data_IF_368928729546
#
_entry.id   IF_368928729546
#
_cell.length_a   1.000
_cell.length_b   1.000
_cell.length_c   1.000
_cell.angle_alpha   90.00
_cell.angle_beta   90.00
_cell.angle_gamma   90.00
#
_symmetry.space_group_name_H-M   'P 1'
#
loop_
_entity.id
_entity.type
_entity.pdbx_description
1 polymer ?
#
# COMPACT_ATOMS: atom_id res chain seq x y z
N UNK A 1 37.37 -47.56 36.06
CA UNK A 1 36.89 -47.48 37.70
C UNK A 1 35.90 -46.67 37.80
N UNK A 2 34.67 -47.42 38.27
CA UNK A 2 33.40 -47.21 38.85
C UNK A 2 32.43 -45.80 38.14
N UNK A 3 31.52 -45.83 37.99
CA UNK A 3 30.16 -46.70 38.11
C UNK A 3 29.27 -45.66 39.22
N UNK A 4 28.37 -45.08 38.45
CA UNK A 4 27.00 -44.94 39.33
C UNK A 4 26.07 -43.28 39.58
N UNK A 5 25.05 -43.43 38.76
CA UNK A 5 23.34 -43.24 38.97
C UNK A 5 23.12 -41.89 39.39
N UNK A 6 21.88 -42.07 38.23
CA UNK A 6 20.90 -40.54 37.94
C UNK A 6 20.20 -40.71 39.42
N UNK A 7 19.59 -39.18 39.49
CA UNK A 7 18.59 -39.01 40.06
C UNK A 7 17.74 -37.88 39.53
N UNK A 8 16.13 -37.67 39.44
CA UNK A 8 15.71 -36.79 38.63
C UNK A 8 14.71 -36.21 39.91
N UNK A 9 14.34 -34.97 39.73
CA UNK A 9 13.07 -34.86 40.30
C UNK A 9 11.94 -34.46 38.94
N UNK A 10 10.43 -34.66 39.20
CA UNK A 10 9.43 -34.99 39.77
C UNK A 10 8.80 -33.79 38.69
N UNK A 11 7.63 -33.55 38.09
CA UNK A 11 6.81 -32.49 37.49
C UNK A 11 5.86 -31.78 38.67
N UNK A 12 5.85 -30.64 38.95
CA UNK A 12 4.43 -30.71 39.45
C UNK A 12 3.48 -29.50 38.91
N UNK A 13 2.22 -30.55 38.58
CA UNK A 13 1.14 -30.10 38.11
C UNK A 13 0.55 -28.82 38.92
N UNK A 14 -0.14 -27.53 38.55
CA UNK A 14 -0.70 -26.96 39.31
C UNK A 14 -1.83 -26.28 38.01
N UNK A 15 -3.30 -26.99 38.35
CA UNK A 15 -4.36 -26.54 38.12
C UNK A 15 -4.84 -25.40 38.62
N UNK A 16 -5.27 -24.55 37.97
CA UNK A 16 -6.02 -22.88 38.44
C UNK A 16 -7.25 -22.32 37.37
N UNK A 17 -8.29 -22.77 38.46
CA UNK A 17 -9.29 -21.64 38.51
C UNK A 17 -9.25 -20.62 36.78
N UNK A 18 -10.70 -21.33 35.72
CA UNK A 18 -11.89 -20.98 35.36
C UNK A 18 -12.97 -19.92 36.44
N UNK A 19 -12.54 -18.91 36.45
CA UNK A 19 -13.35 -17.60 36.88
C UNK A 19 -13.85 -16.81 35.58
N UNK A 20 -15.41 -16.47 35.27
CA UNK A 20 -15.97 -15.82 34.67
C UNK A 20 -16.19 -14.67 35.52
N UNK A 21 -15.99 -13.45 35.26
CA UNK A 21 -17.46 -12.30 35.39
C UNK A 21 -18.20 -12.12 34.46
N UNK A 22 -19.26 -12.33 34.32
CA UNK A 22 -20.53 -12.13 34.16
C UNK A 22 -20.47 -10.04 34.73
N UNK A 23 -21.03 -9.56 33.87
CA UNK A 23 -21.42 -7.93 34.59
C UNK A 23 -21.96 -7.32 32.98
N UNK A 24 -23.36 -6.78 33.20
CA UNK A 24 -24.77 -6.69 32.41
C UNK A 24 -24.48 -5.38 32.63
N UNK A 25 -25.56 -4.49 31.46
CA UNK A 25 -26.02 -3.12 31.13
C UNK A 25 -26.08 -2.00 31.78
N UNK A 26 -25.75 -0.37 31.20
CA UNK A 26 -26.81 -0.33 31.15
C UNK A 26 -26.32 1.59 30.12
N UNK A 27 -27.53 1.80 29.59
CA UNK A 27 -27.39 3.12 28.94
C UNK A 27 -27.77 3.83 29.70
N UNK A 28 -27.17 5.39 29.69
CA UNK A 28 -27.39 6.65 29.91
C UNK A 28 -26.65 7.50 29.02
N UNK A 29 -28.11 8.55 28.48
CA UNK A 29 -27.16 9.88 27.58
C UNK A 29 -26.58 10.81 28.71
N UNK A 30 -25.96 11.89 28.34
CA UNK A 30 -25.73 13.26 28.33
C UNK A 30 -25.52 14.08 27.94
N UNK A 31 -25.96 15.29 27.52
CA UNK A 31 -25.36 15.90 26.95
C UNK A 31 -24.79 17.51 27.44
N UNK A 32 -23.90 18.23 26.88
CA UNK A 32 -23.44 19.98 27.30
C UNK A 32 -22.01 19.95 26.20
N UNK A 33 -22.09 20.78 25.46
CA UNK A 33 -22.36 22.35 25.24
C UNK A 33 -21.43 23.56 24.95
N UNK A 34 -21.27 24.07 24.03
CA UNK A 34 -20.75 25.59 23.69
C UNK A 34 -19.58 24.88 23.37
N UNK A 35 -18.79 25.90 22.06
CA UNK A 35 -19.72 27.19 21.41
C UNK A 35 -18.67 27.41 19.99
N UNK A 36 -19.66 27.86 18.81
CA UNK A 36 -19.28 29.57 18.20
C UNK A 36 -17.36 29.04 17.31
N UNK A 37 -17.94 28.60 15.89
CA UNK A 37 -17.53 29.64 15.09
C UNK A 37 -18.24 30.06 13.86
N UNK A 38 -18.20 31.56 13.58
CA UNK A 38 -18.97 31.86 12.40
C UNK A 38 -19.34 31.21 10.98
N UNK A 39 -20.61 31.17 10.83
CA UNK A 39 -21.34 30.81 9.35
C UNK A 39 -21.20 31.80 8.69
N UNK A 40 -20.78 32.64 7.62
CA UNK A 40 -20.75 33.29 6.73
C UNK A 40 -21.84 33.02 5.80
N UNK A 41 -23.08 34.02 5.86
CA UNK A 41 -24.52 33.92 5.00
C UNK A 41 -24.00 34.43 3.99
N UNK A 42 -24.62 32.73 2.85
CA UNK A 42 -24.44 33.45 0.88
C UNK A 42 -25.75 33.75 1.01
N UNK A 43 -26.36 34.63 0.47
CA UNK A 43 -27.31 35.32 0.16
C UNK A 43 -27.84 34.40 -1.20
N UNK A 44 -29.09 34.22 -0.85
CA UNK A 44 -30.26 33.63 -1.89
C UNK A 44 -30.24 33.94 -3.25
N UNK A 45 -29.29 33.19 -4.38
CA UNK A 45 -29.57 33.44 -5.44
C UNK A 45 -30.98 32.56 -5.80
N UNK A 46 -32.09 33.23 -6.63
CA UNK A 46 -32.62 32.47 -7.17
C UNK A 46 -32.82 31.75 -8.70
N UNK A 47 -33.04 30.91 -8.78
CA UNK A 47 -32.88 30.17 -10.15
C UNK A 47 -33.63 30.91 -11.52
N UNK A 48 -33.55 32.42 -12.09
CA UNK A 48 -34.15 32.93 -13.20
C UNK A 48 -34.34 32.13 -14.43
N UNK A 49 -35.11 31.05 -14.99
CA UNK A 49 -35.10 30.17 -15.85
C UNK A 49 -35.23 31.61 -16.89
N UNK A 50 -34.16 31.13 -17.90
CA UNK A 50 -33.96 31.89 -19.19
C UNK A 50 -33.91 30.79 -20.11
N UNK A 51 -34.65 30.49 -21.41
CA UNK A 51 -34.67 29.89 -22.55
C UNK A 51 -34.24 30.72 -23.49
N UNK A 52 -32.98 30.76 -23.84
CA UNK A 52 -32.19 31.37 -25.23
C UNK A 52 -31.58 30.33 -26.00
N UNK A 53 -31.95 30.01 -26.72
CA UNK A 53 -31.96 28.83 -27.64
C UNK A 53 -30.11 29.24 -28.53
N UNK A 54 -28.88 28.76 -28.69
CA UNK A 54 -27.98 28.71 -29.23
C UNK A 54 -28.10 28.30 -30.27
N UNK A 55 -27.42 28.96 -31.47
CA UNK A 55 -27.47 28.53 -32.91
C UNK A 55 -25.87 27.76 -32.74
N UNK A 56 -26.95 26.50 -33.63
CA UNK A 56 -26.11 24.88 -34.09
C UNK A 56 -24.72 25.43 -35.12
N UNK A 57 -23.83 24.76 -34.77
CA UNK A 57 -22.66 24.80 -35.73
C UNK A 57 -22.47 23.57 -36.07
N UNK A 58 -22.90 23.20 -37.57
CA UNK A 58 -22.30 21.57 -38.48
C UNK A 58 -21.00 21.88 -38.76
N UNK A 59 -20.86 20.34 -38.04
CA UNK A 59 -19.73 19.84 -38.49
C UNK A 59 -18.93 19.25 -39.89
N UNK A 60 -17.63 19.38 -40.52
CA UNK A 60 -17.25 18.53 -41.39
C UNK A 60 -15.76 18.04 -40.63
N UNK A 61 -15.51 16.78 -40.55
CA UNK A 61 -14.81 15.44 -40.79
C UNK A 61 -13.36 15.42 -41.00
N UNK A 62 -12.54 15.03 -40.21
CA UNK A 62 -12.31 13.66 -39.94
C UNK A 62 -10.56 13.11 -39.78
N UNK A 63 -10.22 13.25 -38.77
CA UNK A 63 -8.79 12.56 -38.30
C UNK A 63 -8.56 11.42 -37.29
N UNK A 64 -9.40 10.40 -37.33
CA UNK A 64 -9.24 9.01 -36.72
C UNK A 64 -7.97 9.75 -36.14
N UNK A 65 -7.91 9.61 -34.41
CA UNK A 65 -8.82 9.07 -33.45
C UNK A 65 -7.77 7.38 -32.84
N UNK A 66 -6.73 7.95 -31.88
CA UNK A 66 -6.85 6.81 -30.74
C UNK A 66 -6.71 7.60 -29.44
N UNK A 67 -7.46 8.55 -28.52
CA UNK A 67 -6.70 9.06 -27.25
C UNK A 67 -8.31 8.93 -26.59
N UNK A 68 -9.14 7.87 -26.32
CA UNK A 68 -10.31 7.78 -25.90
C UNK A 68 -10.27 8.57 -24.15
N UNK A 69 -11.15 9.44 -24.21
CA UNK A 69 -11.08 10.59 -23.21
C UNK A 69 -12.47 10.10 -23.56
N UNK A 70 -13.43 9.29 -23.00
CA UNK A 70 -15.22 8.99 -22.77
C UNK A 70 -15.41 10.50 -21.89
N UNK A 71 -16.77 11.08 -22.86
CA UNK A 71 -17.84 11.98 -21.56
C UNK A 71 -18.23 11.54 -20.93
N UNK A 72 -18.30 11.22 -19.72
CA UNK A 72 -19.31 10.81 -19.15
C UNK A 72 -19.77 11.53 -17.43
N UNK A 73 -20.82 11.35 -17.20
CA UNK A 73 -21.59 12.27 -16.05
C UNK A 73 -20.96 12.15 -14.99
N UNK A 74 -21.61 12.75 -13.89
CA UNK A 74 -21.14 13.61 -12.85
C UNK A 74 -20.43 12.46 -12.05
N UNK A 75 -20.57 11.69 -11.65
CA UNK A 75 -20.00 10.22 -10.75
C UNK A 75 -18.76 9.57 -10.94
N UNK A 76 -17.59 10.92 -11.99
CA UNK A 76 -16.91 10.16 -12.05
C UNK A 76 -15.66 10.13 -10.80
N UNK A 77 -15.40 9.01 -10.03
CA UNK A 77 -14.50 8.83 -9.19
C UNK A 77 -13.24 9.45 -10.67
N UNK A 78 -12.31 10.40 -9.83
CA UNK A 78 -11.12 10.61 -10.81
C UNK A 78 -10.62 9.63 -11.27
N UNK A 79 -10.42 9.60 -12.75
CA UNK A 79 -9.86 9.18 -13.57
C UNK A 79 -8.27 8.63 -13.49
N UNK A 80 -7.51 7.63 -12.71
CA UNK A 80 -6.21 7.79 -12.27
C UNK A 80 -5.57 8.00 -14.08
N UNK A 81 -4.32 8.76 -13.65
CA UNK A 81 -3.35 9.08 -14.58
C UNK A 81 -2.33 8.60 -14.13
N UNK A 82 -1.40 8.01 -14.61
CA UNK A 82 -0.01 7.31 -14.21
C UNK A 82 0.73 8.72 -14.52
N UNK A 83 1.53 9.11 -13.58
CA UNK A 83 2.53 10.34 -14.03
C UNK A 83 4.04 9.38 -13.74
N UNK A 84 4.15 8.89 -12.90
CA UNK A 84 5.24 7.93 -12.57
C UNK A 84 4.75 6.69 -12.75
N UNK A 85 5.97 5.91 -13.31
CA UNK A 85 6.07 4.49 -13.72
C UNK A 85 7.42 3.85 -13.06
N UNK A 86 7.21 2.77 -12.49
CA UNK A 86 8.87 2.27 -11.86
C UNK A 86 8.61 0.21 -12.41
N UNK A 87 9.89 -0.08 -12.62
CA UNK A 87 9.91 -1.35 -12.57
C UNK A 87 10.69 -1.69 -11.30
N UNK A 88 10.01 -3.16 -10.77
CA UNK A 88 10.32 -3.36 -9.26
C UNK A 88 10.69 -4.91 -9.61
N UNK A 89 12.00 -5.33 -9.56
CA UNK A 89 12.66 -6.46 -9.60
C UNK A 89 12.64 -7.42 -8.29
N UNK A 90 11.90 -7.58 -8.17
CA UNK A 90 12.05 -8.65 -7.12
C UNK A 90 11.83 -10.47 -7.69
N UNK A 91 12.43 -11.31 -6.92
CA UNK A 91 12.44 -12.29 -7.62
C UNK A 91 11.28 -13.48 -6.63
N UNK A 92 10.68 -12.92 -5.66
CA UNK A 92 9.81 -13.83 -5.01
C UNK A 92 10.13 -15.12 -4.36
N UNK A 93 9.07 -15.52 -3.76
CA UNK A 93 9.01 -16.73 -3.27
C UNK A 93 8.31 -18.09 -4.40
N UNK A 94 8.80 -18.66 -4.75
CA UNK A 94 8.23 -19.38 -6.01
C UNK A 94 7.02 -21.01 -5.01
N UNK A 95 6.06 -21.39 -5.68
CA UNK A 95 5.28 -22.66 -5.14
C UNK A 95 5.66 -23.82 -4.24
N UNK A 96 6.97 -24.21 -4.32
CA UNK A 96 7.22 -25.28 -4.18
C UNK A 96 8.98 -25.21 -3.88
N UNK A 97 9.02 -24.48 -2.34
CA UNK A 97 10.53 -24.16 -1.90
C UNK A 97 10.15 -24.80 -0.39
N UNK A 98 11.33 -25.05 0.07
CA UNK A 98 11.93 -25.02 1.43
C UNK A 98 11.45 -23.50 2.22
N UNK A 99 10.84 -23.46 3.24
CA UNK A 99 10.45 -22.54 4.16
C UNK A 99 11.66 -22.01 4.93
N UNK A 100 12.69 -21.75 4.28
CA UNK A 100 13.90 -20.81 4.92
C UNK A 100 13.68 -19.65 4.17
N UNK A 101 14.08 -18.63 4.97
CA UNK A 101 13.80 -16.44 5.22
C UNK A 101 15.10 -17.00 3.71
N UNK A 102 14.44 -15.84 3.18
CA UNK A 102 14.67 -15.48 1.69
C UNK A 102 16.34 -14.68 1.33
N UNK A 103 17.51 -15.04 0.41
CA UNK A 103 18.01 -14.62 -0.02
C UNK A 103 18.01 -13.22 0.86
N UNK A 104 19.07 -12.09 1.33
CA UNK A 104 19.36 -10.44 1.55
C UNK A 104 19.33 -10.23 -0.12
N UNK A 105 19.27 -10.41 -1.29
CA UNK A 105 19.45 -10.46 -2.44
C UNK A 105 18.68 -8.83 -2.35
N UNK A 106 19.78 -7.69 -3.19
CA UNK A 106 18.57 -6.26 -3.24
C UNK A 106 17.84 -6.76 -4.04
N UNK A 107 16.82 -5.29 -3.94
CA UNK A 107 15.77 -5.53 -5.10
C UNK A 107 15.93 -4.11 -5.59
N UNK A 108 16.08 -4.13 -7.19
CA UNK A 108 16.39 -3.25 -8.27
C UNK A 108 15.05 -2.80 -8.41
N UNK A 109 15.19 -1.10 -8.69
CA UNK A 109 13.69 -0.75 -8.82
C UNK A 109 14.20 0.34 -9.71
N UNK A 110 13.45 0.43 -11.23
CA UNK A 110 14.09 0.80 -12.40
C UNK A 110 13.00 1.54 -12.54
N UNK A 111 13.43 3.01 -13.30
CA UNK A 111 12.99 4.32 -14.16
C UNK A 111 12.07 3.82 -15.34
N UNK A 112 11.07 3.87 -15.64
CA UNK A 112 10.56 3.33 -17.00
C UNK A 112 10.50 4.82 -17.82
N UNK A 113 11.00 4.60 -18.94
CA UNK A 113 11.22 5.64 -20.13
C UNK A 113 9.54 5.63 -20.92
N UNK A 114 9.36 6.36 -21.39
CA UNK A 114 7.98 7.10 -22.09
C UNK A 114 7.53 5.39 -23.28
N UNK A 115 8.92 5.03 -23.47
CA UNK A 115 8.74 3.82 -24.37
C UNK A 115 7.84 2.52 -23.77
N UNK A 116 8.19 2.57 -22.45
CA UNK A 116 7.75 1.73 -21.75
C UNK A 116 9.05 0.58 -20.76
N UNK A 117 10.30 0.89 -21.54
CA UNK A 117 11.25 -0.06 -21.11
C UNK A 117 12.21 0.45 -20.11
N UNK A 118 12.59 -0.62 -19.23
CA UNK A 118 13.04 -0.55 -17.72
C UNK A 118 14.48 0.03 -18.41
N UNK A 119 14.86 1.54 -17.76
CA UNK A 119 16.56 1.87 -18.33
C UNK A 119 17.09 1.60 -17.31
N UNK A 120 17.27 2.59 -15.83
CA UNK A 120 18.27 2.97 -14.96
C UNK A 120 17.97 1.99 -13.89
N UNK A 121 18.18 1.79 -12.64
CA UNK A 121 18.21 1.66 -11.61
C UNK A 121 17.80 2.94 -10.58
N UNK A 122 16.89 3.46 -9.99
CA UNK A 122 16.35 4.76 -9.40
C UNK A 122 17.02 4.37 -8.15
N UNK A 123 15.93 3.34 -7.57
CA UNK A 123 16.32 2.71 -5.97
C UNK A 123 16.42 1.62 -5.72
N UNK A 124 17.36 1.24 -5.05
CA UNK A 124 18.09 -0.12 -4.39
C UNK A 124 17.21 -0.30 -2.90
N UNK A 125 16.74 -1.40 -2.64
CA UNK A 125 15.97 -1.78 -1.19
C UNK A 125 17.13 -3.07 -0.78
N UNK A 126 18.08 -2.59 0.03
CA UNK A 126 18.60 -3.69 0.82
C UNK A 126 18.37 -3.94 2.21
N UNK A 127 19.13 -5.14 2.53
CA UNK A 127 18.40 -5.98 3.46
C UNK A 127 20.14 -6.27 4.06
N UNK A 128 20.25 -6.04 5.26
CA UNK A 128 21.41 -6.40 6.03
C UNK A 128 21.61 -7.94 6.18
N UNK A 129 21.22 -8.67 6.06
CA UNK A 129 20.52 -10.30 6.09
C UNK A 129 19.73 -10.72 5.90
N UNK A 130 19.94 -12.47 5.63
CA UNK A 130 19.04 -12.86 5.39
C UNK A 130 17.59 -13.31 6.51
N UNK A 131 18.14 -13.57 7.47
CA UNK A 131 17.26 -13.90 9.00
C UNK A 131 16.66 -12.29 9.28
N UNK A 132 17.17 -11.26 8.63
CA UNK A 132 16.27 -9.59 8.95
C UNK A 132 15.10 -9.46 7.86
N UNK A 133 14.15 -8.95 9.33
CA UNK A 133 12.81 -8.63 8.13
C UNK A 133 13.16 -7.18 7.51
N UNK A 134 14.54 -6.75 8.20
CA UNK A 134 14.35 -5.21 7.98
C UNK A 134 14.97 -4.76 6.20
N UNK A 135 14.57 -3.46 6.37
CA UNK A 135 15.42 -3.08 4.93
C UNK A 135 15.52 -1.58 4.84
N UNK A 136 16.11 -0.95 3.86
CA UNK A 136 16.43 0.09 3.77
C UNK A 136 16.37 0.33 2.21
N UNK A 137 15.45 1.19 1.83
CA UNK A 137 15.46 2.14 0.69
C UNK A 137 16.38 2.87 0.25
N UNK A 138 17.37 2.55 -0.58
CA UNK A 138 17.95 3.82 -0.88
C UNK A 138 18.30 4.17 -2.52
N UNK A 139 18.70 5.30 -3.06
CA UNK A 139 18.72 5.55 -4.50
C UNK A 139 20.05 5.20 -4.72
N UNK A 140 19.74 4.35 -5.87
CA UNK A 140 21.12 3.54 -6.59
C UNK A 140 21.97 4.56 -7.14
N UNK A 141 21.95 5.76 -7.34
CA UNK A 141 23.26 6.45 -7.46
C UNK A 141 24.34 6.88 -6.44
N UNK A 142 23.43 6.76 -5.34
CA UNK A 142 24.20 7.46 -4.17
C UNK A 142 25.03 6.58 -3.69
N UNK A 143 26.45 6.62 -3.70
CA UNK A 143 27.65 5.93 -3.21
C UNK A 143 27.50 5.83 -1.81
N UNK A 144 26.91 6.55 -1.26
CA UNK A 144 27.14 6.58 0.72
C UNK A 144 25.64 5.58 1.12
N UNK A 145 24.98 5.29 0.53
CA UNK A 145 23.59 4.84 0.91
C UNK A 145 22.86 5.36 1.73
N UNK A 146 22.41 6.47 1.54
CA UNK A 146 21.73 6.99 2.38
C UNK A 146 20.55 7.00 2.35
N UNK A 147 19.65 6.42 3.47
CA UNK A 147 18.46 5.84 3.58
C UNK A 147 17.43 6.55 2.99
N UNK A 148 16.70 6.67 2.17
CA UNK A 148 15.15 7.07 2.20
C UNK A 148 14.24 7.16 2.80
N UNK A 149 14.09 5.37 3.08
CA UNK A 149 13.48 5.49 3.74
C UNK A 149 13.98 3.56 4.76
N UNK A 150 13.56 3.78 5.96
CA UNK A 150 13.91 2.42 6.45
C UNK A 150 12.58 1.82 6.77
N UNK A 151 12.49 0.16 6.69
CA UNK A 151 11.25 -0.73 6.79
C UNK A 151 11.54 -1.65 7.80
N UNK A 152 11.00 -1.21 9.06
CA UNK A 152 11.14 -2.80 9.85
C UNK A 152 9.78 -3.58 10.00
N UNK A 153 10.39 -4.11 9.85
CA UNK A 153 9.22 -5.87 9.85
C UNK A 153 9.86 -6.97 10.52
N UNK A 154 8.43 -7.41 11.52
CA UNK A 154 9.37 -8.57 12.03
C UNK A 154 7.90 -9.33 12.10
N UNK A 155 8.27 -10.98 11.56
CA UNK A 155 7.66 -12.04 10.83
C UNK A 155 7.07 -12.39 12.19
N UNK A 156 5.79 -12.32 12.25
CA UNK A 156 4.53 -12.61 13.37
C UNK A 156 3.53 -12.18 13.59
N UNK A 157 2.29 -13.10 14.48
CA UNK A 157 0.84 -12.35 14.69
C UNK A 157 1.07 -10.72 15.65
N UNK A 158 0.28 -10.02 15.34
CA UNK A 158 0.35 -9.01 15.72
C UNK A 158 1.81 -7.70 16.02
N UNK A 159 2.38 -7.88 15.08
CA UNK A 159 3.58 -7.40 14.88
C UNK A 159 3.55 -6.65 13.17
N UNK A 160 3.24 -5.44 13.45
CA UNK A 160 2.57 -4.68 11.82
C UNK A 160 3.90 -4.20 11.48
N UNK A 161 4.19 -4.05 10.40
CA UNK A 161 5.12 -3.38 9.41
C UNK A 161 5.38 -2.00 9.85
N UNK A 162 6.38 -1.71 9.97
CA UNK A 162 6.97 -0.15 10.53
C UNK A 162 7.55 0.28 9.41
N UNK A 163 7.17 1.99 8.72
CA UNK A 163 8.10 2.90 7.68
C UNK A 163 8.53 3.84 8.29
N UNK A 164 9.72 4.22 8.17
CA UNK A 164 10.23 6.03 8.26
C UNK A 164 10.17 6.22 7.53
N UNK A 165 10.03 7.65 6.95
CA UNK A 165 10.89 7.82 5.82
C UNK A 165 11.59 9.02 6.83
N UNK A 166 12.77 9.37 5.89
CA UNK A 166 14.10 10.45 6.64
C UNK A 166 13.76 11.53 5.34
N UNK A 167 13.36 12.09 6.06
CA UNK A 167 12.66 13.99 4.89
C UNK A 167 14.12 14.25 4.45
N UNK A 168 14.70 14.89 5.44
CA UNK A 168 15.99 14.96 5.27
C UNK A 168 17.17 14.42 4.19
N UNK A 169 16.93 13.16 3.39
CA UNK A 169 17.11 12.65 2.55
C UNK A 169 16.55 12.41 1.06
N UNK A 170 15.26 13.09 1.18
CA UNK A 170 14.25 12.92 0.23
C UNK A 170 14.42 14.17 -0.75
N UNK A 171 13.77 15.04 0.41
CA UNK A 171 13.57 16.41 -0.07
C UNK A 171 14.04 17.62 1.06
N UNK A 172 13.45 18.65 0.93
CA UNK A 172 13.45 19.86 2.23
C UNK A 172 13.30 19.13 3.76
N UNK A 173 13.70 20.13 4.70
CA UNK A 173 13.64 19.22 6.01
C UNK A 173 12.13 19.52 6.42
N UNK A 174 11.22 18.69 6.51
CA UNK A 174 10.01 18.41 7.23
C UNK A 174 9.71 17.87 8.48
N UNK A 175 10.31 18.41 9.65
CA UNK A 175 10.08 17.45 11.18
C UNK A 175 9.07 16.61 11.04
N UNK A 176 8.27 16.84 10.38
CA UNK A 176 6.49 16.06 10.67
C UNK A 176 6.94 14.46 10.09
N UNK A 177 7.41 14.48 9.27
CA UNK A 177 7.45 13.11 8.39
C UNK A 177 8.73 12.19 8.71
N UNK A 178 9.50 12.03 9.96
CA UNK A 178 10.42 11.06 10.44
C UNK A 178 9.47 10.07 11.81
N UNK A 179 8.16 10.98 11.45
CA UNK A 179 7.51 10.08 11.76
C UNK A 179 7.76 8.20 11.88
N UNK A 180 6.81 7.63 12.78
CA UNK A 180 7.14 5.93 12.41
C UNK A 180 5.29 5.45 11.80
N UNK A 181 5.65 4.78 10.93
CA UNK A 181 4.24 5.04 10.02
C UNK A 181 4.10 3.55 10.06
N UNK A 182 2.68 3.23 10.58
CA UNK A 182 2.28 1.58 10.80
C UNK A 182 1.66 1.23 9.96
N UNK A 183 2.16 -0.21 9.33
CA UNK A 183 0.95 -0.89 8.38
C UNK A 183 0.35 -1.61 8.73
N UNK A 184 -0.89 -1.25 9.09
CA UNK A 184 -2.14 -2.34 9.62
C UNK A 184 -2.41 -3.33 8.76
N UNK A 185 -3.32 -4.20 9.30
CA UNK A 185 -4.02 -4.69 8.33
C UNK A 185 -5.20 -4.58 8.57
N UNK A 186 -6.57 -4.73 7.64
CA UNK A 186 -7.86 -4.15 7.71
C UNK A 186 -8.78 -5.05 8.49
N UNK A 187 -8.04 -6.46 8.36
CA UNK A 187 -8.68 -7.38 8.91
C UNK A 187 -8.13 -8.44 8.75
N UNK A 188 -8.64 -9.86 9.69
CA UNK A 188 -7.34 -10.73 9.75
C UNK A 188 -8.05 -11.70 8.74
N UNK A 189 -8.70 -11.85 7.82
CA UNK A 189 -9.20 -12.60 6.92
C UNK A 189 -8.93 -11.56 5.65
N UNK A 190 -8.79 -10.27 5.60
CA UNK A 190 -8.35 -9.79 4.17
C UNK A 190 -6.71 -9.78 4.47
N UNK A 191 -6.56 -9.66 2.90
CA UNK A 191 -4.74 -9.38 2.84
C UNK A 191 -4.90 -7.55 2.62
N UNK A 192 -5.43 -6.69 2.88
CA UNK A 192 -5.87 -5.67 2.67
C UNK A 192 -4.95 -4.42 3.72
N UNK A 193 -4.13 -3.71 3.61
CA UNK A 193 -3.44 -2.68 4.30
C UNK A 193 -3.70 -1.57 4.44
N UNK A 194 -3.58 -0.63 5.68
CA UNK A 194 -4.05 0.21 5.74
C UNK A 194 -2.75 1.42 6.33
N UNK A 195 -2.61 2.69 6.06
CA UNK A 195 -1.82 3.30 6.06
C UNK A 195 -1.95 4.57 6.63
N UNK A 196 -1.43 5.36 7.20
CA UNK A 196 -2.08 6.38 8.02
C UNK A 196 -0.57 7.40 8.12
N UNK A 197 -0.75 8.54 7.37
CA UNK A 197 0.47 9.39 7.07
C UNK A 197 -0.18 10.72 7.20
N UNK A 198 0.75 11.41 7.38
CA UNK A 198 0.66 13.64 6.73
C UNK A 198 0.21 13.56 5.69
N UNK A 199 0.63 12.82 4.98
CA UNK A 199 0.31 13.15 3.32
C UNK A 199 -1.28 12.26 2.93
N UNK A 200 -1.98 11.77 4.07
CA UNK A 200 -3.02 11.14 3.85
C UNK A 200 -2.97 9.79 4.32
N UNK A 201 -4.43 9.32 4.14
CA UNK A 201 -4.54 7.82 4.37
C UNK A 201 -4.82 6.99 3.66
N UNK A 202 -4.30 6.04 3.46
CA UNK A 202 -3.92 4.84 2.15
C UNK A 202 -4.48 3.55 2.77
N UNK A 203 -4.88 3.01 1.15
CA UNK A 203 -5.21 1.10 1.47
C UNK A 203 -4.84 0.70 0.49
N UNK A 204 -3.84 -0.08 1.05
CA UNK A 204 -3.45 -1.23 -0.39
C UNK A 204 -4.40 -2.69 -0.21
N UNK A 205 -5.16 -2.81 -1.34
CA UNK A 205 -5.90 -4.07 -1.75
C UNK A 205 -5.76 -5.00 -3.36
N UNK A 206 -6.09 -5.99 -2.85
CA UNK A 206 -6.11 -6.65 -4.43
C UNK A 206 -6.99 -6.26 -4.82
N UNK A 207 -6.76 -6.24 -6.34
CA UNK A 207 -7.70 -5.62 -7.17
C UNK A 207 -9.14 -6.94 -7.79
N UNK A 208 -10.55 -6.52 -8.04
CA UNK A 208 -11.51 -7.40 -8.31
C UNK A 208 -10.65 -8.08 -9.39
N UNK A 209 -11.78 -9.30 -10.21
CA UNK A 209 -11.61 -9.36 -11.43
C UNK A 209 -11.84 -8.67 -13.03
N UNK A 210 -12.42 -7.48 -12.67
CA UNK A 210 -12.94 -6.56 -13.41
C UNK A 210 -11.65 -5.53 -13.61
N UNK A 211 -11.21 -4.94 -12.50
CA UNK A 211 -10.29 -3.94 -12.54
C UNK A 211 -9.00 -4.56 -13.25
N UNK A 212 -8.91 -6.13 -13.25
CA UNK A 212 -7.64 -6.89 -13.54
C UNK A 212 -7.82 -6.88 -14.99
N UNK A 213 -8.98 -7.12 -15.34
CA UNK A 213 -9.24 -7.13 -17.33
C UNK A 213 -8.85 -6.05 -17.52
N UNK A 214 -9.30 -4.81 -16.95
CA UNK A 214 -9.08 -3.51 -17.48
C UNK A 214 -7.32 -3.18 -18.14
N UNK A 215 -6.85 -3.95 -17.39
CA UNK A 215 -5.25 -3.56 -17.27
C UNK A 215 -4.51 -4.88 -17.29
N UNK A 216 -5.28 -5.77 -17.95
CA UNK A 216 -4.73 -7.25 -19.00
C UNK A 216 -3.71 -7.57 -17.79
N UNK A 217 -3.87 -7.77 -16.50
CA UNK A 217 -3.08 -8.31 -15.34
C UNK A 217 -3.34 -9.51 -14.42
N UNK A 218 -2.29 -10.53 -14.53
CA UNK A 218 -3.05 -11.96 -13.81
C UNK A 218 -3.44 -11.30 -12.44
N UNK A 219 -2.65 -10.31 -11.76
CA UNK A 219 -2.36 -9.79 -10.22
C UNK A 219 -1.84 -8.38 -10.42
N UNK A 220 -3.04 -7.80 -9.48
CA UNK A 220 -2.96 -6.32 -9.48
C UNK A 220 -3.59 -5.49 -7.90
N UNK A 221 -2.37 -5.38 -7.71
CA UNK A 221 -2.47 -4.44 -6.25
C UNK A 221 -3.01 -3.21 -6.73
N UNK A 222 -3.92 -2.53 -5.89
CA UNK A 222 -4.13 -1.00 -6.05
C UNK A 222 -3.90 -0.30 -4.49
N UNK A 223 -3.44 0.83 -4.76
CA UNK A 223 -3.19 1.74 -3.48
C UNK A 223 -4.23 2.62 -3.91
N UNK A 224 -4.78 3.11 -2.59
CA UNK A 224 -5.99 4.32 -2.58
C UNK A 224 -6.01 5.00 -1.59
N UNK A 225 -5.97 6.10 -2.19
CA UNK A 225 -6.79 7.40 -0.97
C UNK A 225 -7.47 7.15 -0.23
N UNK A 226 -8.26 7.39 1.13
CA UNK A 226 -8.94 7.61 1.64
C UNK A 226 -9.56 8.52 2.06
N UNK A 227 -10.81 9.28 1.52
CA UNK A 227 -10.91 10.63 1.90
C UNK A 227 -12.36 10.49 2.60
N UNK A 228 -12.68 10.96 3.70
CA UNK A 228 -14.02 11.41 4.27
C UNK A 228 -14.97 12.90 3.57
N UNK A 229 -15.51 12.73 2.38
CA UNK A 229 -17.04 13.64 1.92
C UNK A 229 -17.58 14.11 2.97
N UNK A 230 -18.07 15.54 2.73
CA UNK A 230 -19.25 15.70 3.61
C UNK A 230 -20.23 15.61 2.85
N UNK A 231 -21.62 15.11 2.98
CA UNK A 231 -22.33 15.14 2.06
C UNK A 231 -23.86 15.99 2.34
N UNK A 232 -24.18 16.80 1.51
CA UNK A 232 -26.05 17.41 1.86
C UNK A 232 -26.66 16.48 3.19
N UNK A 233 -26.70 16.78 4.24
CA UNK A 233 -27.84 16.39 5.37
C UNK A 233 -26.93 16.00 5.96
N UNK A 234 -25.69 16.68 6.20
CA UNK A 234 -24.60 16.07 7.51
C UNK A 234 -24.17 14.57 7.53
N UNK A 235 -24.35 14.05 6.40
CA UNK A 235 -23.66 12.57 5.95
C UNK A 235 -22.36 12.43 5.69
N UNK A 236 -21.58 11.65 5.96
CA UNK A 236 -19.67 11.36 5.72
C UNK A 236 -19.78 10.29 4.68
N UNK A 237 -19.34 10.55 3.70
CA UNK A 237 -19.08 9.12 2.80
C UNK A 237 -17.43 9.02 2.36
N UNK A 238 -17.28 7.65 2.76
CA UNK A 238 -16.06 7.60 2.26
C UNK A 238 -15.84 7.67 0.74
N UNK A 239 -14.98 8.16 0.41
CA UNK A 239 -14.65 8.31 -1.50
C UNK A 239 -12.66 7.50 -0.81
N UNK A 240 -13.14 7.32 -2.12
CA UNK A 240 -11.54 5.94 -2.48
C UNK A 240 -11.03 6.51 -4.01
N UNK A 241 -10.12 7.08 -3.78
CA UNK A 241 -9.44 7.39 -4.84
C UNK A 241 -7.88 6.50 -5.35
N UNK A 242 -7.81 6.08 -6.37
CA UNK A 242 -6.82 5.25 -7.01
C UNK A 242 -5.13 6.12 -7.24
N UNK A 243 -4.33 5.82 -6.29
CA UNK A 243 -3.29 6.48 -6.29
C UNK A 243 -1.78 5.73 -6.89
N UNK A 244 -2.00 4.57 -6.93
CA UNK A 244 -0.91 3.72 -7.42
C UNK A 244 -1.48 2.26 -7.70
N UNK A 245 -0.75 1.62 -8.44
CA UNK A 245 -1.17 0.04 -8.96
C UNK A 245 0.47 -0.72 -9.30
N UNK A 246 0.16 -1.81 -8.51
CA UNK A 246 1.43 -2.94 -9.49
C UNK A 246 0.65 -3.62 -10.19
N UNK A 247 1.13 -3.93 -11.20
CA UNK A 247 0.45 -4.41 -12.25
C UNK A 247 1.46 -5.75 -12.30
N UNK A 248 1.23 -7.24 -12.90
CA UNK A 248 1.75 -7.94 -12.58
C UNK A 248 0.92 -9.21 -13.63
N UNK A 249 1.69 -9.44 -15.27
CA UNK A 249 1.83 -9.92 -16.44
C UNK A 249 2.88 -10.14 -16.89
N UNK A 250 2.79 -11.26 -17.47
CA UNK A 250 4.27 -11.88 -18.06
C UNK A 250 5.00 -10.94 -18.92
N UNK A 251 4.62 -10.09 -19.20
CA UNK A 251 5.69 -8.77 -19.27
C UNK A 251 5.84 -7.92 -18.40
N UNK A 252 5.83 -7.75 -17.34
CA UNK A 252 5.73 -6.87 -16.27
C UNK A 252 6.16 -7.27 -14.93
N UNK A 253 6.29 -9.29 -14.78
CA UNK A 253 7.06 -9.51 -14.58
C UNK A 253 8.50 -9.73 -14.08
N UNK A 254 8.84 -9.90 -12.69
CA UNK A 254 10.41 -10.24 -12.82
C UNK A 254 10.85 -11.26 -13.15
N UNK A 255 11.99 -11.09 -14.00
CA UNK A 255 12.73 -12.27 -14.96
C UNK A 255 13.22 -13.65 -14.13
N UNK A 256 12.24 -14.87 -14.62
CA UNK A 256 12.29 -15.89 -13.93
C UNK A 256 11.59 -16.43 -12.43
N UNK A 257 10.30 -15.24 -12.19
CA UNK A 257 9.32 -15.58 -11.72
C UNK A 257 8.21 -16.13 -12.67
N UNK A 258 7.65 -16.58 -11.43
CA UNK A 258 5.74 -17.02 -12.43
C UNK A 258 4.68 -16.80 -11.84
N UNK A 259 3.42 -16.99 -12.28
CA UNK A 259 1.99 -16.24 -11.56
C UNK A 259 1.72 -16.83 -10.65
N UNK A 260 2.37 -17.96 -10.16
CA UNK A 260 2.21 -18.62 -8.64
C UNK A 260 3.45 -18.43 -7.55
N UNK A 261 4.44 -17.51 -8.16
CA UNK A 261 5.94 -17.01 -7.02
C UNK A 261 4.89 -15.67 -5.97
N UNK A 262 5.43 -15.52 -5.15
CA UNK A 262 4.42 -14.97 -4.38
C UNK A 262 5.02 -13.77 -3.76
N UNK A 263 5.07 -12.83 -3.63
CA UNK A 263 6.00 -11.31 -3.79
C UNK A 263 7.18 -11.34 -4.86
N UNK A 264 6.79 -11.61 -6.21
CA UNK A 264 7.61 -11.27 -7.63
C UNK A 264 7.07 -9.99 -7.82
N UNK A 265 8.23 -8.89 -8.12
CA UNK A 265 7.94 -8.06 -8.88
C UNK A 265 7.34 -7.34 -9.82
N UNK A 266 7.17 -6.15 -10.64
CA UNK A 266 5.98 -5.78 -11.20
C UNK A 266 6.17 -4.49 -11.83
N UNK A 267 5.09 -3.91 -12.78
CA UNK A 267 5.27 -2.42 -12.88
C UNK A 267 4.49 -1.79 -12.37
N UNK A 268 5.25 -0.95 -11.31
CA UNK A 268 4.35 0.15 -10.30
C UNK A 268 4.07 1.42 -10.63
N UNK A 269 2.50 1.94 -11.31
CA UNK A 269 2.25 2.92 -12.01
C UNK A 269 1.66 3.56 -10.30
N UNK A 270 1.77 5.21 -10.74
CA UNK A 270 1.65 6.02 -9.24
C UNK A 270 1.02 7.69 -10.32
N UNK A 271 -0.12 7.97 -9.72
CA UNK A 271 -0.78 8.87 -9.91
C UNK A 271 -0.17 10.00 -8.38
N UNK A 272 0.62 11.07 -8.68
CA UNK A 272 1.25 11.81 -7.79
C UNK A 272 0.11 13.08 -8.41
N UNK A 273 -0.55 13.75 -8.87
CA UNK A 273 -1.12 14.80 -9.21
C UNK A 273 -1.17 15.68 -8.06
N UNK A 274 -1.90 14.95 -7.01
CA UNK A 274 -2.33 15.74 -5.72
C UNK A 274 -1.47 16.07 -5.10
N UNK A 275 -0.08 16.11 -4.96
CA UNK A 275 1.23 16.15 -4.31
C UNK A 275 1.88 17.27 -4.84
N UNK A 276 1.78 17.40 -6.06
CA UNK A 276 2.78 17.96 -7.44
C UNK A 276 3.20 19.62 -7.16
N UNK A 277 1.66 20.45 -6.40
CA UNK A 277 1.86 22.07 -6.30
C UNK A 277 2.98 22.01 -5.11
N UNK A 278 2.72 20.98 -3.67
CA UNK A 278 3.38 21.21 -2.61
C UNK A 278 5.14 20.14 -3.07
N UNK A 279 5.67 21.58 -2.28
CA UNK A 279 7.57 20.95 -2.25
C UNK A 279 7.62 19.90 -1.86
N UNK A 280 8.59 18.48 -2.34
CA UNK A 280 8.76 17.00 -1.99
C UNK A 280 7.85 16.51 -1.12
N UNK A 281 6.36 17.22 -0.90
CA UNK A 281 5.81 15.95 -1.07
C UNK A 281 5.00 14.79 -2.02
N UNK A 282 5.50 15.01 -3.67
CA UNK A 282 5.44 13.94 -4.82
C UNK A 282 6.52 13.17 -4.67
N UNK A 283 8.12 13.16 -3.97
CA UNK A 283 9.00 12.38 -3.71
C UNK A 283 8.74 11.64 -2.89
N UNK A 284 8.34 12.67 -1.68
CA UNK A 284 8.15 11.38 -0.35
C UNK A 284 6.95 10.61 -0.60
N UNK A 285 5.83 11.06 -1.42
CA UNK A 285 4.83 10.22 -2.14
C UNK A 285 5.33 8.93 -2.44
N UNK A 286 6.33 9.28 -3.30
CA UNK A 286 6.64 8.11 -4.70
C UNK A 286 7.65 7.42 -3.43
N UNK A 287 8.61 7.74 -2.13
CA UNK A 287 8.73 6.98 -1.63
C UNK A 287 8.13 6.31 -0.53
N UNK A 288 6.91 6.69 -0.08
CA UNK A 288 6.03 5.85 0.75
C UNK A 288 5.41 5.00 -0.56
N UNK A 289 4.79 5.05 -1.39
CA UNK A 289 4.20 4.18 -2.45
C UNK A 289 5.30 2.91 -2.65
N UNK A 290 6.66 3.14 -3.03
CA UNK A 290 7.50 2.32 -3.00
C UNK A 290 7.86 1.38 -1.69
N UNK A 291 8.37 2.29 -0.43
CA UNK A 291 7.95 0.83 0.57
C UNK A 291 7.00 0.37 0.93
N UNK A 292 5.87 1.51 0.66
CA UNK A 292 4.70 -0.29 1.08
C UNK A 292 4.34 -0.87 0.32
N UNK A 293 4.32 -1.14 -1.14
CA UNK A 293 4.96 -1.66 -2.42
C UNK A 293 5.78 -3.11 -1.75
N UNK A 294 6.46 -2.67 -1.16
CA UNK A 294 7.82 -3.61 -1.15
C UNK A 294 7.20 -4.39 0.15
N UNK A 295 6.87 -3.57 1.07
CA UNK A 295 6.11 -4.06 2.15
C UNK A 295 5.08 -5.16 2.25
N UNK A 296 4.20 -4.90 1.27
CA UNK A 296 2.85 -6.04 0.16
C UNK A 296 3.75 -7.70 -0.05
N UNK A 297 4.84 -6.94 -0.98
CA UNK A 297 5.53 -8.11 -1.46
C UNK A 297 6.19 -9.23 -0.63
N UNK A 298 6.42 -8.19 0.68
CA UNK A 298 7.21 -9.06 1.70
C UNK A 298 5.85 -10.24 2.23
N UNK A 299 4.59 -9.53 2.38
CA UNK A 299 3.96 -10.10 3.36
C UNK A 299 3.13 -10.87 2.67
N UNK A 300 3.57 -11.04 1.07
CA UNK A 300 2.97 -12.51 0.03
C UNK A 300 4.06 -13.50 0.28
N UNK A 301 5.66 -13.02 0.36
CA UNK A 301 6.31 -14.65 1.25
C UNK A 301 6.07 -14.82 1.58
N UNK A 302 6.15 -14.20 3.21
CA UNK A 302 5.90 -14.76 4.38
C UNK A 302 4.83 -15.46 4.61
N UNK A 303 3.16 -15.46 3.77
CA UNK A 303 2.41 -15.96 3.66
C UNK A 303 2.69 -17.18 3.18
N UNK A 304 3.55 -17.15 1.73
CA UNK A 304 3.81 -18.22 0.68
C UNK A 304 4.44 -19.21 1.95
N UNK A 305 5.69 -18.65 2.90
CA UNK A 305 6.60 -19.16 3.77
C UNK A 305 5.68 -20.14 4.94
N UNK A 306 4.66 -19.75 5.54
CA UNK A 306 3.25 -20.22 6.36
C UNK A 306 3.07 -21.01 5.98
N UNK A 307 2.27 -20.86 4.18
CA UNK A 307 1.48 -22.58 4.18
C UNK A 307 2.67 -23.02 3.78
N UNK A 308 3.74 -22.71 3.02
CA UNK A 308 4.77 -24.37 3.27
C UNK A 308 5.25 -24.65 4.20
N UNK A 309 5.38 -24.22 5.44
CA UNK A 309 5.64 -24.64 6.26
C UNK A 309 5.12 -25.26 7.55
N UNK A 310 3.38 -25.26 7.17
CA UNK A 310 2.37 -25.89 7.73
C UNK A 310 2.08 -27.32 6.88
N UNK A 311 2.28 -27.20 5.49
CA UNK A 311 2.22 -27.88 4.73
C UNK A 311 2.86 -29.20 5.50
N UNK A 312 4.51 -29.00 5.25
CA UNK A 312 5.34 -30.05 5.73
C UNK A 312 5.28 -30.87 7.26
N UNK A 313 5.20 -29.63 8.14
CA UNK A 313 4.49 -29.82 9.56
C UNK A 313 3.16 -31.21 9.84
N UNK A 314 2.55 -30.60 8.46
CA UNK A 314 0.91 -31.64 8.15
C UNK A 314 1.26 -32.45 7.97
N UNK A 315 2.32 -33.04 6.98
CA UNK A 315 2.62 -34.03 6.24
C UNK A 315 4.12 -35.01 7.04
N UNK A 316 3.97 -34.55 8.10
CA UNK A 316 4.94 -35.68 9.14
C UNK A 316 4.03 -36.12 10.24
#
# INVERSE_FOLDING_TARGET
MADTQAQAPEASTSSLHKERPFLSSHQSSSSCGYDGHEAIELGNLTPSTSTASLPMYESVVDVQSTSSCSVASPDRQSSFCATTSLQIESRGMALVRLPVPPRPDPIHIYAVSPTGDAVEPVYTSLRAARSSGNSILVRADDAEHKPLCTTTYRFGPNRPPQIRLHADNISTPSPDLDEEIHVLSRGATTRAQLIRTPLGTFSWRFADRRERQELSADSLLVMERITNVALAGGKSQERRQRVAHLIRNDEYRSVGSTRSTAGNGGRLAMDLRAWADSKGEAEQMEVLVVASCLVMLKKEMDRRRLMQAAMIVGCT
#
